data_IF_944788471960
#
_entry.id   IF_944788471960
#
_cell.length_a   1.000
_cell.length_b   1.000
_cell.length_c   1.000
_cell.angle_alpha   90.00
_cell.angle_beta   90.00
_cell.angle_gamma   90.00
#
_symmetry.space_group_name_H-M   'P 1'
#
loop_
_entity.id
_entity.type
_entity.pdbx_description
1 polymer ?
#
# COMPACT_ATOMS: atom_id res chain seq x y z
N UNK A 1 -23.85 -23.80 11.78
CA UNK A 1 -23.76 -23.11 13.04
C UNK A 1 -22.48 -22.15 12.02
N UNK A 2 -22.84 -21.18 11.18
CA UNK A 2 -21.53 -20.31 10.94
C UNK A 2 -21.12 -19.57 12.13
N UNK A 3 -19.91 -19.63 12.59
CA UNK A 3 -19.76 -17.96 13.39
C UNK A 3 -19.09 -17.19 13.19
N UNK A 4 -19.77 -15.78 12.23
CA UNK A 4 -19.08 -15.03 12.03
C UNK A 4 -18.60 -14.22 13.05
N UNK A 5 -17.38 -14.58 12.98
CA UNK A 5 -16.31 -13.38 13.85
C UNK A 5 -17.01 -12.00 13.42
N UNK A 6 -17.23 -11.02 14.23
CA UNK A 6 -17.50 -9.93 14.52
C UNK A 6 -16.29 -8.76 14.39
N UNK A 7 -15.66 -8.66 13.53
CA UNK A 7 -14.73 -7.58 13.11
C UNK A 7 -14.87 -6.44 13.43
N UNK A 8 -14.77 -5.74 14.85
CA UNK A 8 -14.97 -4.82 15.14
C UNK A 8 -14.59 -3.91 14.66
N UNK A 9 -14.82 -3.09 13.49
CA UNK A 9 -14.37 -1.84 12.78
C UNK A 9 -13.61 -0.99 13.85
N UNK A 10 -12.31 -1.54 14.08
CA UNK A 10 -11.37 -0.55 14.75
C UNK A 10 -11.13 0.83 14.25
N UNK A 11 -12.13 1.87 14.29
CA UNK A 11 -11.15 3.39 13.84
C UNK A 11 -10.58 3.62 14.21
N UNK A 12 -9.38 3.91 13.21
CA UNK A 12 -8.17 4.69 14.14
C UNK A 12 -8.19 5.97 13.35
N UNK A 13 -8.09 7.32 14.86
CA UNK A 13 -8.01 8.56 14.37
C UNK A 13 -6.56 8.45 13.47
N UNK A 14 -6.50 9.68 12.59
CA UNK A 14 -5.49 10.52 11.44
C UNK A 14 -4.77 11.30 13.07
N UNK A 15 -3.36 11.32 12.54
CA UNK A 15 -2.81 11.72 13.46
C UNK A 15 -2.95 13.48 12.84
N UNK A 16 -2.56 14.67 12.92
CA UNK A 16 -2.89 16.18 13.00
C UNK A 16 -2.59 16.64 12.25
N UNK A 17 -1.59 15.74 11.27
CA UNK A 17 -1.72 16.80 9.50
C UNK A 17 -2.12 15.73 8.31
N UNK A 18 -2.93 14.60 9.43
CA UNK A 18 -3.36 13.27 8.22
C UNK A 18 -4.56 13.90 7.58
N UNK A 19 -5.30 15.05 8.38
CA UNK A 19 -6.88 15.37 7.92
C UNK A 19 -6.41 16.37 6.52
N UNK A 20 -5.42 17.64 6.76
CA UNK A 20 -5.00 18.61 5.88
C UNK A 20 -4.55 17.69 4.20
N UNK A 21 -4.09 16.34 4.51
CA UNK A 21 -3.90 15.72 2.95
C UNK A 21 -4.93 15.33 2.48
N UNK A 22 -5.75 14.71 3.48
CA UNK A 22 -7.09 13.96 3.16
C UNK A 22 -8.18 14.89 2.55
N UNK A 23 -7.94 16.56 3.11
CA UNK A 23 -9.18 17.51 2.77
C UNK A 23 -8.50 18.46 1.19
N UNK A 24 -7.06 17.92 0.76
CA UNK A 24 -6.05 18.57 -0.26
C UNK A 24 -6.26 17.61 -0.89
N UNK A 25 -6.20 16.38 -1.13
CA UNK A 25 -6.52 15.45 -1.95
C UNK A 25 -8.19 15.55 -2.73
N UNK A 26 -7.44 15.74 -4.38
CA UNK A 26 -9.24 15.43 -5.07
C UNK A 26 -8.50 15.07 -6.05
N UNK A 27 -9.45 14.67 -7.29
CA UNK A 27 -9.70 14.01 -8.88
C UNK A 27 -8.11 14.68 -9.17
N UNK A 28 -8.19 15.78 -9.28
CA UNK A 28 -6.68 16.39 -9.48
C UNK A 28 -5.42 16.71 -9.44
N UNK A 29 -5.46 16.53 -8.27
CA UNK A 29 -4.25 16.62 -7.43
C UNK A 29 -4.49 15.95 -6.27
N UNK A 30 -3.11 14.91 -6.69
CA UNK A 30 -3.28 13.89 -5.97
C UNK A 30 -2.11 14.39 -4.91
N UNK A 31 -1.87 14.43 -3.64
CA UNK A 31 -1.06 14.39 -3.04
C UNK A 31 0.19 13.40 -2.24
N UNK A 32 0.16 12.69 -3.09
CA UNK A 32 0.81 11.59 -3.71
C UNK A 32 2.44 11.08 -4.52
N UNK A 33 3.53 11.11 -3.10
CA UNK A 33 4.46 10.68 -3.79
C UNK A 33 4.88 9.73 -4.37
N UNK A 34 5.58 9.72 -5.72
CA UNK A 34 5.84 8.56 -6.36
C UNK A 34 7.31 7.63 -5.95
N UNK A 35 7.06 6.38 -6.00
CA UNK A 35 8.07 5.83 -5.68
C UNK A 35 8.73 4.78 -7.21
N UNK A 36 9.89 5.42 -7.80
CA UNK A 36 10.06 4.40 -9.60
C UNK A 36 10.93 3.77 -8.70
N UNK A 37 10.94 2.24 -9.01
CA UNK A 37 11.85 1.52 -8.73
C UNK A 37 12.38 0.70 -9.79
N UNK A 38 13.25 0.37 -10.41
CA UNK A 38 13.92 -0.38 -11.55
C UNK A 38 14.25 -1.75 -11.15
N UNK A 39 13.91 -2.41 -11.80
CA UNK A 39 14.56 -4.26 -11.72
C UNK A 39 15.56 -4.64 -12.77
N UNK A 40 16.34 -5.56 -12.74
CA UNK A 40 16.88 -5.92 -13.51
C UNK A 40 16.32 -7.04 -14.44
N UNK A 41 14.65 -7.75 -13.60
CA UNK A 41 13.92 -8.28 -14.75
C UNK A 41 13.09 -8.15 -14.85
N UNK A 42 11.86 -8.29 -15.92
CA UNK A 42 10.67 -8.03 -15.72
C UNK A 42 9.73 -8.43 -14.20
N UNK A 43 9.02 -7.28 -14.22
CA UNK A 43 8.12 -7.68 -13.05
C UNK A 43 6.98 -8.90 -13.39
N UNK A 44 6.75 -9.50 -12.61
CA UNK A 44 5.61 -10.48 -11.95
C UNK A 44 4.67 -9.68 -11.53
N UNK A 45 3.44 -9.40 -12.16
CA UNK A 45 2.28 -8.78 -11.12
C UNK A 45 1.89 -10.08 -10.23
N UNK A 46 1.52 -10.80 -10.60
CA UNK A 46 0.85 -11.43 -9.55
C UNK A 46 2.22 -11.74 -7.87
N UNK A 47 3.40 -12.29 -8.65
CA UNK A 47 4.63 -12.21 -6.92
C UNK A 47 4.57 -10.78 -6.68
N UNK A 48 4.30 -9.92 -7.28
CA UNK A 48 4.35 -8.13 -6.48
C UNK A 48 3.02 -8.33 -5.29
N UNK A 49 1.62 -8.47 -5.90
CA UNK A 49 0.73 -8.60 -5.21
C UNK A 49 1.01 -9.67 -3.79
N UNK A 50 1.44 -10.67 -4.20
CA UNK A 50 1.49 -11.70 -3.20
C UNK A 50 2.64 -10.91 -1.99
N UNK A 51 3.49 -10.24 -2.39
CA UNK A 51 4.59 -9.73 -1.81
C UNK A 51 3.92 -8.68 -1.11
N UNK A 52 2.92 -8.06 -1.42
CA UNK A 52 3.01 -6.66 -0.88
C UNK A 52 1.40 -7.15 0.03
N UNK A 53 0.96 -8.12 0.04
CA UNK A 53 0.02 -8.91 1.06
C UNK A 53 0.70 -9.72 2.19
N UNK A 54 1.85 -9.85 1.53
CA UNK A 54 2.87 -10.32 3.06
C UNK A 54 3.31 -9.37 3.87
N UNK A 55 4.05 -8.12 3.27
CA UNK A 55 4.27 -6.88 3.89
C UNK A 55 3.28 -6.40 5.08
N UNK A 56 1.90 -6.30 3.99
CA UNK A 56 1.07 -5.69 5.18
C UNK A 56 0.54 -6.01 5.93
N UNK A 57 1.04 -7.96 6.86
CA UNK A 57 0.79 -8.36 8.09
C UNK A 57 1.88 -7.77 9.06
N UNK A 58 2.93 -7.58 8.33
CA UNK A 58 3.72 -6.91 9.55
C UNK A 58 3.49 -4.45 9.61
N UNK A 59 2.85 -4.56 8.26
CA UNK A 59 2.27 -3.18 8.36
C UNK A 59 1.22 -3.04 8.53
N UNK A 60 0.15 -3.61 9.16
CA UNK A 60 -1.38 -3.33 9.52
C UNK A 60 -1.61 -1.98 9.81
N UNK A 61 -0.95 -0.62 9.91
CA UNK A 61 -1.21 0.52 9.42
C UNK A 61 -1.28 0.99 8.25
N UNK A 62 -0.80 0.41 6.85
CA UNK A 62 -1.02 0.67 5.67
C UNK A 62 -2.26 -0.83 5.10
N UNK A 63 -3.08 -1.42 6.32
CA UNK A 63 -3.78 -2.05 5.21
C UNK A 63 -5.28 -1.42 6.21
N UNK A 64 -5.60 -0.14 5.21
CA UNK A 64 -6.36 0.77 5.72
C UNK A 64 -7.19 1.65 4.28
N UNK A 65 -8.64 1.61 4.25
CA UNK A 65 -9.33 2.41 3.44
C UNK A 65 -9.74 3.70 3.92
N UNK A 66 -10.34 4.77 3.28
CA UNK A 66 -10.48 6.39 3.50
C UNK A 66 -12.37 6.03 3.17
N UNK A 67 -12.83 6.32 4.30
CA UNK A 67 -14.40 6.61 4.19
C UNK A 67 -14.71 7.69 4.61
N UNK A 68 -15.95 8.37 3.62
CA UNK A 68 -16.45 9.81 3.83
C UNK A 68 -17.81 9.30 5.17
N UNK A 69 -17.43 10.02 5.90
CA UNK A 69 -19.47 9.63 6.95
C UNK A 69 -19.47 11.35 7.12
N UNK A 70 -20.86 12.19 6.40
CA UNK A 70 -21.05 13.47 6.63
C UNK A 70 -20.24 14.04 5.96
N UNK A 71 -19.51 14.80 7.49
CA UNK A 71 -18.19 15.98 7.33
C UNK A 71 -16.96 15.49 7.73
N UNK A 72 -16.93 13.99 7.83
CA UNK A 72 -15.65 13.32 8.27
C UNK A 72 -14.96 12.57 7.82
N UNK A 73 -14.02 12.35 7.02
CA UNK A 73 -12.84 11.51 7.00
C UNK A 73 -12.25 10.39 7.77
N UNK A 74 -12.84 9.03 7.66
CA UNK A 74 -12.18 7.78 8.68
C UNK A 74 -11.59 6.39 8.23
N UNK A 75 -10.13 6.55 8.76
CA UNK A 75 -9.93 5.49 7.80
C UNK A 75 -10.76 3.97 8.55
N UNK A 76 -10.68 2.89 7.65
CA UNK A 76 -11.25 1.55 8.52
C UNK A 76 -10.54 0.46 7.77
N UNK A 77 -10.29 -0.75 8.65
CA UNK A 77 -9.66 -1.62 8.12
C UNK A 77 -9.71 -1.97 6.85
N UNK A 78 -9.09 -2.61 5.90
CA UNK A 78 -9.29 -3.23 4.58
C UNK A 78 -8.55 -4.74 4.68
N UNK A 79 -10.00 -5.16 4.66
CA UNK A 79 -10.08 -6.33 4.58
C UNK A 79 -9.68 -7.29 2.94
N UNK A 80 -9.77 -6.46 1.92
CA UNK A 80 -9.46 -6.82 0.31
C UNK A 80 -7.67 -6.75 0.01
N UNK A 81 -7.73 -7.96 -0.72
CA UNK A 81 -6.01 -8.11 -0.71
C UNK A 81 -5.46 -6.57 -1.52
N UNK A 82 -4.53 -6.60 -1.74
CA UNK A 82 -3.79 -5.13 -2.51
C UNK A 82 -3.64 -5.95 -4.08
N UNK A 83 -3.81 -4.73 -5.15
CA UNK A 83 -3.64 -4.90 -6.56
C UNK A 83 -2.85 -4.56 -7.07
N UNK A 84 -1.94 -5.42 -7.96
CA UNK A 84 -0.85 -4.72 -8.82
C UNK A 84 -1.70 -4.52 -9.81
N UNK A 85 -1.37 -3.13 -10.10
CA UNK A 85 -1.76 -2.52 -11.60
C UNK A 85 -1.18 -2.38 -12.80
N UNK A 86 -1.44 -2.69 -13.89
CA UNK A 86 -0.50 -1.99 -14.82
C UNK A 86 -0.42 -0.22 -14.85
N UNK A 87 1.15 -0.08 -15.08
CA UNK A 87 1.53 1.17 -14.63
C UNK A 87 0.71 2.27 -15.98
N UNK A 88 -0.18 3.51 -16.13
CA UNK A 88 -0.40 4.31 -16.91
C UNK A 88 0.25 5.66 -16.37
N UNK A 89 1.07 6.07 -17.52
CA UNK A 89 1.05 7.64 -17.50
C UNK A 89 0.19 8.78 -17.94
N UNK A 90 -0.99 8.15 -18.55
CA UNK A 90 -2.28 9.34 -19.02
C UNK A 90 -3.05 9.25 -17.99
N UNK A 91 -3.04 7.89 -17.48
CA UNK A 91 -4.61 8.12 -16.16
C UNK A 91 -4.24 7.50 -14.97
N UNK A 92 -3.27 7.71 -13.89
CA UNK A 92 -2.94 7.27 -12.91
C UNK A 92 -4.19 6.71 -12.24
N UNK A 93 -3.70 5.63 -11.83
CA UNK A 93 -5.15 4.78 -10.84
C UNK A 93 -5.60 5.87 -9.47
N UNK A 94 -6.53 5.70 -9.06
CA UNK A 94 -6.95 6.73 -7.81
C UNK A 94 -6.70 5.77 -6.65
N UNK A 95 -6.28 5.83 -5.98
CA UNK A 95 -5.33 6.09 -4.81
C UNK A 95 -6.71 6.59 -3.75
N UNK A 96 -7.15 4.94 -2.88
CA UNK A 96 -8.51 4.89 -2.64
C UNK A 96 -9.82 4.65 -3.57
N UNK A 97 -9.36 4.18 -4.46
CA UNK A 97 -10.47 3.97 -5.73
C UNK A 97 -10.87 2.00 -5.33
N UNK A 98 -11.88 1.98 -6.03
CA UNK A 98 -12.33 0.48 -6.37
C UNK A 98 -11.30 -0.22 -7.14
N UNK A 99 -10.35 0.56 -7.90
CA UNK A 99 -9.27 -0.49 -9.07
C UNK A 99 -8.02 -0.90 -8.22
N UNK A 100 -7.73 -0.30 -7.23
CA UNK A 100 -6.86 -0.70 -6.06
C UNK A 100 -7.46 -1.28 -4.74
N UNK A 101 -8.70 -1.65 -5.09
CA UNK A 101 -9.49 -2.39 -3.80
C UNK A 101 -9.65 -0.97 -2.60
N UNK A 102 -9.23 0.10 -2.63
CA UNK A 102 -9.55 0.72 -1.97
C UNK A 102 -8.29 1.99 -1.09
N UNK A 103 -7.29 1.09 -1.06
CA UNK A 103 -5.55 1.04 -0.28
C UNK A 103 -5.21 2.28 -0.53
N UNK A 104 -4.97 2.78 0.67
CA UNK A 104 -4.36 4.35 0.41
C UNK A 104 -2.95 4.33 -0.32
N UNK A 105 -2.58 3.45 -0.81
CA UNK A 105 -1.47 3.18 -2.03
C UNK A 105 -1.59 2.47 -2.99
N UNK A 106 -0.63 2.74 -4.29
CA UNK A 106 -0.76 2.22 -5.57
C UNK A 106 0.60 0.62 -5.52
N UNK A 107 -0.29 0.12 -6.23
CA UNK A 107 1.37 -0.79 -6.83
C UNK A 107 0.99 -0.77 -8.42
N UNK A 108 1.84 -0.20 -8.94
CA UNK A 108 1.56 -0.27 -10.25
C UNK A 108 2.90 -0.98 -10.73
N UNK A 109 2.67 -1.51 -12.14
CA UNK A 109 3.84 -2.03 -12.89
C UNK A 109 3.69 -1.65 -14.08
N UNK A 110 5.15 -1.84 -15.13
CA UNK A 110 5.54 -1.96 -16.63
C UNK A 110 6.99 -2.45 -16.67
N UNK A 111 6.91 -3.48 -17.32
CA UNK A 111 8.07 -3.96 -18.06
C UNK A 111 8.83 -4.79 -16.92
N UNK A 112 10.03 -3.68 -16.49
CA UNK A 112 11.19 -4.02 -15.65
C UNK A 112 11.28 -2.87 -14.12
N UNK A 113 9.31 -2.47 -14.14
CA UNK A 113 9.52 -1.11 -13.36
C UNK A 113 8.52 -0.97 -12.24
N UNK A 114 9.09 -0.84 -11.13
CA UNK A 114 7.45 -0.86 -10.26
C UNK A 114 6.96 0.52 -9.97
N UNK A 115 6.20 0.94 -9.43
CA UNK A 115 5.65 1.73 -9.26
C UNK A 115 4.75 2.03 -7.88
N UNK A 116 5.29 2.72 -6.76
CA UNK A 116 4.67 3.02 -5.82
C UNK A 116 4.51 4.08 -5.60
N UNK A 117 3.04 4.46 -5.14
CA UNK A 117 2.55 5.57 -4.26
C UNK A 117 1.51 5.43 -3.35
N UNK A 118 1.53 6.36 -2.77
CA UNK A 118 0.85 6.31 -1.39
C UNK A 118 0.31 8.04 -1.01
N UNK A 119 -0.61 8.12 -0.41
CA UNK A 119 -1.69 9.17 0.02
C UNK A 119 -0.91 9.52 1.22
N UNK A 120 -0.51 11.12 1.18
CA UNK A 120 0.51 11.04 2.43
C UNK A 120 0.13 11.45 3.76
N UNK A 121 -1.24 11.32 3.83
CA UNK A 121 -2.14 10.92 5.31
C UNK A 121 -2.00 9.65 6.13
N UNK A 122 -1.78 8.40 5.04
CA UNK A 122 -1.35 7.24 5.21
C UNK A 122 -0.08 7.16 6.36
N UNK A 123 1.42 7.56 5.84
CA UNK A 123 2.40 8.06 6.90
C UNK A 123 3.24 8.99 6.47
N UNK A 124 4.05 9.19 6.86
CA UNK A 124 5.36 10.18 6.43
C UNK A 124 5.91 8.80 5.35
N UNK A 125 7.40 9.99 4.53
CA UNK A 125 8.12 9.09 3.38
C UNK A 125 9.17 8.09 3.99
N UNK A 126 9.63 8.16 5.29
CA UNK A 126 9.74 7.39 5.84
C UNK A 126 9.45 6.05 7.01
N UNK A 127 8.32 6.04 6.94
CA UNK A 127 7.44 4.78 7.30
C UNK A 127 6.89 4.11 5.46
N UNK A 128 7.00 5.31 4.31
CA UNK A 128 6.18 4.92 3.60
C UNK A 128 8.15 3.46 2.62
N UNK A 129 9.23 3.95 3.00
CA UNK A 129 10.14 3.49 2.38
C UNK A 129 10.58 1.89 2.94
N UNK A 130 9.96 1.95 4.63
CA UNK A 130 10.18 1.39 5.19
C UNK A 130 9.01 -0.26 4.76
N UNK A 131 8.11 0.36 4.20
CA UNK A 131 6.68 -0.74 3.35
C UNK A 131 7.24 -0.81 2.34
N UNK A 132 8.17 -0.16 1.20
CA UNK A 132 8.35 -0.35 -0.08
C UNK A 132 9.50 -1.83 0.21
N UNK A 133 10.62 -1.29 1.10
CA UNK A 133 11.71 -1.87 1.32
C UNK A 133 11.47 -3.94 1.46
N UNK A 134 9.79 -3.93 2.88
CA UNK A 134 9.49 -5.10 2.81
C UNK A 134 8.94 -5.61 1.63
N UNK A 135 8.16 -5.00 1.10
CA UNK A 135 7.33 -4.99 -0.26
C UNK A 135 8.81 -5.76 -1.52
N UNK A 136 9.42 -5.33 -1.65
CA UNK A 136 10.54 -5.77 -2.42
C UNK A 136 11.51 -6.81 -2.02
N UNK A 137 11.63 -6.76 -0.52
CA UNK A 137 12.38 -8.05 0.07
C UNK A 137 11.57 -9.47 0.18
N UNK A 138 10.18 -9.03 -0.06
CA UNK A 138 9.12 -10.54 -0.10
C UNK A 138 8.84 -11.16 -1.53
N UNK A 139 9.06 -9.56 -2.68
CA UNK A 139 8.55 -9.41 -3.61
C UNK A 139 10.03 -10.57 -4.56
N UNK A 140 11.32 -10.31 -4.11
CA UNK A 140 12.50 -10.97 -4.40
C UNK A 140 12.80 -12.55 -4.05
N UNK A 141 12.09 -12.10 -2.62
CA UNK A 141 12.28 -13.92 -2.12
C UNK A 141 11.28 -14.64 -3.00
N UNK A 142 10.25 -14.41 -3.28
CA UNK A 142 9.38 -14.87 -4.18
C UNK A 142 10.07 -15.25 -5.39
N UNK A 143 10.49 -14.19 -6.37
CA UNK A 143 11.17 -14.58 -7.54
C UNK A 143 11.99 -15.40 -7.60
N UNK A 144 12.60 -15.83 -6.12
CA UNK A 144 13.90 -17.41 -6.07
C UNK A 144 15.09 -16.20 -6.05
N UNK A 145 15.56 -15.03 -5.53
CA UNK A 145 16.18 -14.37 -5.62
C UNK A 145 17.33 -14.69 -4.51
N UNK A 146 18.61 -14.97 -4.13
CA UNK A 146 19.23 -14.65 -2.71
C UNK A 146 18.91 -13.07 -1.98
N UNK A 147 18.36 -13.35 -1.44
CA UNK A 147 18.48 -11.98 -0.36
C UNK A 147 18.27 -12.43 0.82
N UNK A 148 19.44 -11.41 1.51
CA UNK A 148 19.47 -11.78 2.95
C UNK A 148 19.12 -10.22 3.72
N UNK A 149 18.36 -10.70 4.77
CA UNK A 149 17.51 -9.25 5.65
C UNK A 149 19.00 -9.51 6.76
N UNK A 150 19.85 -8.00 7.10
CA UNK A 150 20.60 -8.36 8.26
C UNK A 150 19.38 -7.76 9.38
N UNK A 151 18.47 -7.64 9.36
CA UNK A 151 17.65 -7.17 10.56
C UNK A 151 17.19 -6.33 10.21
N UNK A 152 17.60 -4.93 9.13
CA UNK A 152 17.25 -3.83 8.48
C UNK A 152 15.51 -3.57 8.30
N UNK A 153 15.28 -4.70 7.62
CA UNK A 153 13.92 -4.88 7.36
C UNK A 153 12.95 -5.80 7.87
N UNK A 154 11.70 -4.84 8.31
CA UNK A 154 10.70 -5.52 8.41
C UNK A 154 10.19 -6.51 7.92
N UNK A 155 9.92 -7.70 8.23
CA UNK A 155 9.12 -8.57 7.04
C UNK A 155 8.28 -9.29 8.30
N UNK A 156 7.23 -10.07 7.64
CA UNK A 156 6.49 -10.64 8.37
C UNK A 156 6.58 -11.75 9.13
N UNK A 157 7.50 -12.62 9.21
CA UNK A 157 8.79 -13.06 9.59
C UNK A 157 9.57 -12.62 11.04
N UNK A 158 9.30 -10.74 10.76
CA UNK A 158 10.66 -10.46 11.78
C UNK A 158 9.27 -10.01 13.41
N UNK A 159 9.60 -10.71 14.56
CA UNK A 159 8.94 -9.93 15.51
C UNK A 159 9.12 -8.29 15.96
#
# INVERSE_FOLDING_TARGET
MNTMKHFSKKILQADSYGPVFMYATHRELACAPRHIIRMTEPVYPELLQHAAQRALERFPQMRVGLSRDDDAYRYYFNPLPPVALPFSDVSPYYIGSKDNNGYLFTLGWKDKTIYMEYQHSLCDGHGFDQFIRAVLFEYLTLCGQPVCNDGSIRTHETE
#
